data_IF_499318681607
#
_entry.id   IF_499318681607
#
_cell.length_a   1.000
_cell.length_b   1.000
_cell.length_c   1.000
_cell.angle_alpha   90.00
_cell.angle_beta   90.00
_cell.angle_gamma   90.00
#
_symmetry.space_group_name_H-M   'P 1'
#
loop_
_entity.id
_entity.type
_entity.pdbx_description
1 polymer ?
#
# COMPACT_ATOMS: atom_id res chain seq x y z
N UNK A 1 -1.86 -19.39 -1.14
CA UNK A 1 -2.40 -17.90 -0.76
C UNK A 1 -1.33 -16.98 -0.73
N UNK A 2 -1.50 -15.83 -1.39
CA UNK A 2 -0.52 -15.27 -1.04
C UNK A 2 -1.06 -13.74 -0.41
N UNK A 3 -0.02 -13.03 0.32
CA UNK A 3 -0.60 -11.96 1.27
C UNK A 3 -0.02 -10.63 0.21
N UNK A 4 -0.81 -9.72 -0.15
CA UNK A 4 -0.50 -8.49 -1.12
C UNK A 4 -0.29 -7.13 0.12
N UNK A 5 0.10 -7.00 0.02
CA UNK A 5 0.58 -5.19 0.66
C UNK A 5 1.08 -4.30 0.41
N UNK A 6 0.54 -2.80 0.52
CA UNK A 6 0.73 -1.88 -0.62
C UNK A 6 0.69 -0.91 0.35
N UNK A 7 1.57 0.07 0.16
CA UNK A 7 1.42 1.11 0.66
C UNK A 7 1.81 2.80 -0.50
N UNK A 8 0.77 3.19 -0.29
CA UNK A 8 0.61 4.14 -1.19
C UNK A 8 -0.20 5.33 -0.72
N UNK A 9 -0.63 6.40 -1.68
CA UNK A 9 -1.23 7.67 -1.51
C UNK A 9 -2.55 7.72 -0.44
N UNK A 10 -2.76 8.03 0.48
CA UNK A 10 -4.08 8.40 1.02
C UNK A 10 -5.31 8.72 0.18
N UNK A 11 -4.86 10.04 -0.80
CA UNK A 11 -6.19 9.95 -1.59
C UNK A 11 -6.65 8.87 -1.88
N UNK A 12 -6.33 7.75 -2.39
CA UNK A 12 -6.47 6.41 -3.02
C UNK A 12 -6.87 5.44 -2.42
N UNK A 13 -7.28 5.49 -1.13
CA UNK A 13 -7.53 4.75 -0.25
C UNK A 13 -9.03 4.72 -0.66
N UNK A 14 -9.94 5.23 -0.68
CA UNK A 14 -11.70 4.86 -0.93
C UNK A 14 -11.74 3.98 -2.51
N UNK A 15 -11.19 5.04 -3.80
CA UNK A 15 -11.33 4.13 -4.99
C UNK A 15 -10.56 3.00 -4.75
N UNK A 16 -9.71 2.09 -4.47
CA UNK A 16 -8.96 1.19 -4.15
C UNK A 16 -9.73 0.33 -3.11
N UNK A 17 -10.49 0.45 -2.57
CA UNK A 17 -10.87 -0.16 -1.05
C UNK A 17 -12.39 -0.73 -1.94
N UNK A 18 -12.92 0.28 -2.39
CA UNK A 18 -14.38 -0.35 -3.51
C UNK A 18 -14.08 -0.79 -4.48
N UNK A 19 -12.80 -0.84 -5.65
CA UNK A 19 -12.44 -2.00 -6.54
C UNK A 19 -12.27 -3.37 -5.85
N UNK A 20 -11.57 -3.22 -4.78
CA UNK A 20 -11.07 -4.48 -4.36
C UNK A 20 -12.58 -5.14 -3.76
N UNK A 21 -13.05 -4.92 -3.27
CA UNK A 21 -13.96 -5.22 -2.10
C UNK A 21 -15.12 -5.69 -3.46
N UNK A 22 -15.37 -4.84 -4.75
CA UNK A 22 -15.76 -5.69 -5.48
C UNK A 22 -15.48 -6.33 -6.28
N UNK A 23 -14.34 -6.47 -6.48
CA UNK A 23 -13.65 -7.54 -6.90
C UNK A 23 -13.47 -8.68 -6.14
N UNK A 24 -14.56 -8.90 -4.94
CA UNK A 24 -14.25 -10.04 -4.20
C UNK A 24 -12.88 -10.49 -3.26
N UNK A 25 -12.36 -9.53 -3.10
CA UNK A 25 -11.31 -9.59 -1.94
C UNK A 25 -12.60 -9.34 -0.72
N UNK A 26 -12.11 -10.61 0.12
CA UNK A 26 -12.68 -11.16 1.76
C UNK A 26 -12.50 -9.96 2.91
N UNK A 27 -11.56 -9.31 2.65
CA UNK A 27 -11.68 -8.45 3.55
C UNK A 27 -10.04 -7.43 3.44
N UNK A 28 -9.89 -6.42 3.92
CA UNK A 28 -8.66 -5.54 4.15
C UNK A 28 -8.58 -5.55 5.39
N UNK A 29 -7.15 -4.93 5.43
CA UNK A 29 -6.39 -4.85 7.06
C UNK A 29 -6.13 -3.17 6.62
N UNK A 30 -6.18 -2.22 7.30
CA UNK A 30 -5.68 -0.62 6.58
C UNK A 30 -5.43 0.48 7.98
N UNK A 31 -3.58 0.57 7.68
CA UNK A 31 -2.94 1.16 8.81
C UNK A 31 -3.13 2.29 8.22
N UNK A 32 -2.97 3.90 8.52
CA UNK A 32 -2.30 4.83 8.52
C UNK A 32 -0.84 4.94 8.75
N UNK A 33 -0.15 5.15 7.94
CA UNK A 33 1.29 4.96 8.32
C UNK A 33 2.07 6.10 7.53
N UNK A 34 3.10 6.45 7.86
CA UNK A 34 3.90 7.40 7.40
C UNK A 34 5.52 7.02 7.12
N UNK A 35 5.58 7.38 5.70
CA UNK A 35 6.97 6.50 4.98
C UNK A 35 7.38 8.01 4.85
N UNK A 36 9.22 7.82 4.90
CA UNK A 36 10.02 8.14 3.96
C UNK A 36 10.55 7.42 3.07
N UNK A 37 11.17 7.98 2.07
CA UNK A 37 11.98 6.66 0.91
C UNK A 37 13.27 7.88 -0.10
N UNK A 38 12.95 7.56 -1.27
CA UNK A 38 13.34 8.07 -2.37
C UNK A 38 12.36 9.26 -2.98
N UNK A 39 11.54 9.16 -2.31
CA UNK A 39 10.38 10.57 -2.53
C UNK A 39 11.53 11.73 -2.69
N UNK A 40 11.30 12.63 -3.36
CA UNK A 40 12.08 14.30 -2.71
C UNK A 40 11.47 14.79 -1.27
N UNK A 41 12.18 13.72 -0.33
CA UNK A 41 11.68 14.20 0.93
C UNK A 41 11.91 15.70 0.75
N UNK A 42 11.30 16.86 1.46
CA UNK A 42 11.68 17.94 2.33
C UNK A 42 12.90 17.97 3.19
N UNK A 43 14.38 18.19 2.35
CA UNK A 43 15.38 18.47 3.45
C UNK A 43 15.14 19.95 3.67
N UNK A 44 15.21 20.02 5.09
CA UNK A 44 15.25 21.32 5.72
C UNK A 44 16.56 21.31 6.63
N UNK A 45 16.67 22.70 6.91
CA UNK A 45 18.32 22.75 7.94
C UNK A 45 17.69 22.86 9.59
N UNK A 46 18.58 22.45 10.16
CA UNK A 46 18.13 22.85 11.20
C UNK A 46 19.38 23.00 12.31
N UNK A 47 19.44 24.00 12.90
CA UNK A 47 20.92 24.78 13.25
C UNK A 47 21.87 23.88 12.39
N UNK A 48 21.86 24.14 11.47
CA UNK A 48 22.50 24.30 10.03
C UNK A 48 22.94 22.73 9.92
N UNK A 49 22.31 21.79 10.27
CA UNK A 49 22.13 20.76 10.23
C UNK A 49 21.19 20.34 8.80
N UNK A 50 21.42 18.94 8.17
CA UNK A 50 20.76 18.30 7.17
C UNK A 50 19.34 17.84 7.69
N UNK A 51 18.20 18.44 7.94
CA UNK A 51 16.81 17.29 8.44
C UNK A 51 16.46 17.02 7.95
N UNK A 52 15.89 15.41 7.28
CA UNK A 52 15.14 15.12 6.88
C UNK A 52 13.73 15.28 7.60
N UNK A 53 13.37 16.15 6.69
CA UNK A 53 11.67 17.01 7.44
C UNK A 53 10.82 15.86 7.73
N UNK A 54 10.77 14.48 6.88
CA UNK A 54 9.42 14.22 6.19
C UNK A 54 8.97 12.85 6.22
N UNK A 55 8.24 12.44 6.74
CA UNK A 55 7.48 11.24 6.82
C UNK A 55 6.34 12.08 6.07
N UNK A 56 6.36 11.25 5.21
CA UNK A 56 4.64 11.81 4.56
C UNK A 56 3.82 10.52 4.61
N UNK A 57 2.12 11.17 4.96
CA UNK A 57 1.34 10.13 5.52
C UNK A 57 1.27 9.38 4.31
N UNK A 58 1.00 7.88 4.28
CA UNK A 58 0.48 6.56 3.39
C UNK A 58 -0.48 6.07 4.32
N UNK A 59 -1.39 5.05 3.62
CA UNK A 59 -2.03 4.07 3.41
C UNK A 59 -0.90 2.68 3.18
N UNK A 60 -1.11 1.71 4.42
CA UNK A 60 -0.98 0.58 4.40
C UNK A 60 -2.55 -0.13 4.69
N UNK A 61 -2.52 -1.13 3.11
CA UNK A 61 -3.70 -2.01 2.82
C UNK A 61 -2.95 -3.53 2.61
N UNK A 62 -3.61 -4.09 3.81
CA UNK A 62 -2.95 -6.12 3.02
C UNK A 62 -4.23 -6.87 3.18
N UNK A 63 -3.98 -7.14 2.32
CA UNK A 63 -4.95 -8.60 2.27
C UNK A 63 -4.55 -9.93 1.81
N UNK A 64 -5.32 -11.03 2.04
CA UNK A 64 -4.40 -12.57 1.76
C UNK A 64 -5.73 -13.22 0.51
N UNK A 65 -5.14 -13.55 -0.80
CA UNK A 65 -5.96 -13.83 -1.87
C UNK A 65 -5.41 -15.25 -2.21
N UNK A 66 -6.49 -15.70 -2.61
CA UNK A 66 -6.13 -17.19 -3.55
C UNK A 66 -4.82 -16.85 -4.55
N UNK A 67 -3.86 -17.77 -5.02
CA UNK A 67 -2.95 -17.44 -5.70
C UNK A 67 -3.20 -17.58 -7.24
N UNK A 68 -4.54 -18.40 -7.45
CA UNK A 68 -4.83 -17.72 -9.06
C UNK A 68 -5.44 -16.39 -9.41
N UNK A 69 -6.11 -15.51 -8.29
CA UNK A 69 -6.17 -14.08 -8.13
C UNK A 69 -5.16 -13.17 -7.90
N UNK A 70 -3.72 -13.66 -7.77
CA UNK A 70 -2.88 -12.54 -7.40
C UNK A 70 -2.54 -11.31 -8.69
N UNK A 71 -2.79 -12.28 -9.55
CA UNK A 71 -2.55 -11.03 -10.96
C UNK A 71 -3.83 -10.55 -11.13
N UNK A 72 -4.92 -10.79 -11.19
CA UNK A 72 -6.19 -10.12 -11.07
C UNK A 72 -5.94 -8.58 -9.94
N UNK A 73 -5.66 -9.29 -8.87
CA UNK A 73 -5.99 -8.26 -7.91
C UNK A 73 -4.70 -7.35 -7.88
N UNK A 74 -2.99 -7.80 -8.34
CA UNK A 74 -2.22 -6.70 -8.49
C UNK A 74 -2.23 -5.85 -9.34
N UNK A 75 -2.81 -6.53 -10.85
CA UNK A 75 -3.59 -4.64 -11.84
C UNK A 75 -4.50 -4.13 -11.24
N UNK A 76 -5.22 -4.78 -10.88
CA UNK A 76 -6.42 -3.34 -10.06
C UNK A 76 -5.58 -2.44 -9.26
N UNK A 77 -4.69 -3.09 -8.29
CA UNK A 77 -3.92 -2.24 -7.28
C UNK A 77 -3.15 -0.88 -8.06
N UNK A 78 -2.50 -1.48 -9.04
CA UNK A 78 -1.74 -0.70 -10.06
C UNK A 78 -2.85 0.01 -10.79
N UNK A 79 -3.69 0.02 -11.23
CA UNK A 79 -4.43 0.89 -12.45
C UNK A 79 -5.59 1.81 -11.37
N UNK A 80 -5.37 1.44 -9.98
CA UNK A 80 -5.88 2.82 -9.08
C UNK A 80 -5.22 3.63 -8.41
N UNK A 81 -3.74 3.22 -8.31
CA UNK A 81 -3.07 3.85 -6.89
C UNK A 81 -1.84 4.51 -7.97
N UNK A 82 -1.82 4.30 -9.12
CA UNK A 82 -0.49 5.00 -10.32
C UNK A 82 -1.12 6.12 -10.40
N UNK A 83 -0.12 7.54 -10.47
CA UNK A 83 -0.15 8.25 -10.77
C UNK A 83 0.65 9.14 -11.77
N UNK A 84 1.81 8.25 -11.70
CA UNK A 84 2.91 8.56 -12.82
C UNK A 84 4.19 9.44 -12.43
N UNK A 85 4.26 9.34 -10.59
CA UNK A 85 4.43 10.48 -9.87
C UNK A 85 4.89 9.42 -8.82
N UNK A 86 6.42 10.40 -8.78
CA UNK A 86 7.35 9.32 -7.50
C UNK A 86 6.64 9.69 -6.45
N UNK A 87 6.58 8.11 -6.10
CA UNK A 87 6.04 8.02 -4.42
C UNK A 87 4.48 7.32 -4.75
N UNK A 88 4.31 7.31 -5.43
CA UNK A 88 2.78 6.61 -5.88
C UNK A 88 2.98 5.17 -4.65
N UNK A 89 3.82 3.89 -4.39
CA UNK A 89 3.99 3.31 -3.62
C UNK A 89 4.24 1.83 -4.03
N UNK A 90 4.30 0.77 -2.94
CA UNK A 90 4.77 -0.51 -3.33
C UNK A 90 3.85 -1.49 -3.27
N UNK A 91 4.58 -2.22 -3.70
CA UNK A 91 3.84 -3.62 -3.53
C UNK A 91 4.53 -4.79 -2.89
N UNK A 92 3.97 -5.29 -1.25
CA UNK A 92 4.89 -6.72 -1.27
C UNK A 92 3.62 -7.91 -1.37
N UNK A 93 5.09 -8.72 -2.02
CA UNK A 93 4.14 -10.21 -2.38
C UNK A 93 4.61 -11.37 -1.01
N UNK A 94 4.05 -11.89 -0.07
CA UNK A 94 4.68 -13.55 -0.04
C UNK A 94 3.68 -14.00 0.48
N UNK A 95 4.37 -15.19 0.29
CA UNK A 95 3.55 -16.53 0.82
C UNK A 95 3.03 -16.78 1.85
N UNK A 96 1.50 -17.29 2.50
CA UNK A 96 0.76 -17.31 3.30
C UNK A 96 1.02 -18.81 3.32
N UNK A 97 1.58 -19.03 4.91
CA UNK A 97 1.31 -21.07 4.56
C UNK A 97 0.14 -20.99 5.27
N UNK A 98 -0.38 -20.21 6.35
CA UNK A 98 -1.68 -20.78 6.36
C UNK A 98 -2.30 -19.70 7.50
N UNK A 99 -3.70 -19.55 7.09
CA UNK A 99 -4.62 -18.37 7.12
C UNK A 99 -5.64 -19.33 7.89
N UNK A 100 -6.08 -19.00 9.29
CA UNK A 100 -6.76 -19.46 10.69
C UNK A 100 -7.83 -18.67 10.88
N UNK A 101 -9.04 -18.62 10.59
CA UNK A 101 -10.34 -17.93 10.64
C UNK A 101 -10.53 -18.27 12.27
N UNK A 102 -10.46 -17.53 12.82
CA UNK A 102 -11.28 -17.73 14.72
C UNK A 102 -12.49 -17.94 14.92
N UNK A 103 -13.33 -17.25 13.57
CA UNK A 103 -14.33 -18.17 13.42
C UNK A 103 -15.54 -18.03 12.62
#
# INVERSE_FOLDING_TARGET
MKKIEVIFRPEKLEPLKEKLLAAGVQGVTIYQVHGCGNQHGWIAYHRGNEVMMNTLPKVYLMTVVPDDRVEDFLQLIKENVYTGTVGDGKIFISTVDECIRIR
#
